data_IF_219039522987
#
_entry.id   IF_219039522987
#
_cell.length_a   1.000
_cell.length_b   1.000
_cell.length_c   1.000
_cell.angle_alpha   90.00
_cell.angle_beta   90.00
_cell.angle_gamma   90.00
#
_symmetry.space_group_name_H-M   'P 1'
#
loop_
_entity.id
_entity.type
_entity.pdbx_description
1 polymer ?
#
# COMPACT_ATOMS: atom_id res chain seq x y z
N UNK A 1 17.20 18.84 14.02
CA UNK A 1 16.09 18.70 14.34
C UNK A 1 16.18 17.95 15.93
N UNK A 2 16.72 16.51 15.50
CA UNK A 2 16.92 15.87 16.84
C UNK A 2 17.17 16.51 18.44
N UNK A 3 18.76 17.41 18.11
CA UNK A 3 18.73 17.70 19.45
C UNK A 3 17.91 19.11 19.72
N UNK A 4 16.75 19.95 19.19
CA UNK A 4 15.49 20.65 19.46
C UNK A 4 14.70 19.93 20.56
N UNK A 5 14.16 18.73 19.84
CA UNK A 5 13.12 17.99 20.45
C UNK A 5 14.03 17.59 21.78
N UNK A 6 14.69 17.31 21.84
CA UNK A 6 15.50 16.42 23.43
C UNK A 6 15.80 18.04 24.14
N UNK A 7 16.01 19.11 24.00
CA UNK A 7 15.99 20.48 24.54
C UNK A 7 14.57 20.71 24.79
N UNK A 8 13.69 20.67 24.15
CA UNK A 8 12.14 20.82 24.60
C UNK A 8 11.70 20.27 25.39
N UNK A 9 11.68 18.71 25.14
CA UNK A 9 11.39 17.43 26.10
C UNK A 9 11.75 17.40 27.27
N UNK A 10 13.35 17.52 27.45
CA UNK A 10 14.12 17.85 28.76
C UNK A 10 14.62 16.45 29.08
N UNK A 11 14.81 15.65 27.72
CA UNK A 11 15.26 14.05 28.37
C UNK A 11 15.85 13.60 26.53
N UNK A 12 16.12 12.39 27.03
CA UNK A 12 17.02 12.29 25.61
C UNK A 12 15.61 11.64 25.18
N UNK A 13 15.94 11.66 23.85
CA UNK A 13 14.04 10.82 23.18
C UNK A 13 14.79 9.59 21.99
N UNK A 14 16.22 9.55 21.90
CA UNK A 14 16.35 8.23 21.22
C UNK A 14 15.58 6.76 21.96
N UNK A 15 16.31 6.47 23.35
CA UNK A 15 15.49 5.21 23.57
C UNK A 15 14.27 5.11 24.01
N UNK A 16 13.35 6.62 23.68
CA UNK A 16 11.64 6.44 23.49
C UNK A 16 11.19 6.50 22.25
N UNK A 17 12.10 6.51 21.20
CA UNK A 17 11.64 6.45 19.80
C UNK A 17 12.25 4.75 19.07
N UNK A 18 13.43 4.61 20.16
CA UNK A 18 13.42 3.31 19.27
C UNK A 18 12.68 2.41 19.95
N UNK A 19 11.65 2.42 21.64
CA UNK A 19 10.95 1.30 21.63
C UNK A 19 9.25 1.76 21.02
N UNK A 20 9.32 3.21 20.58
CA UNK A 20 8.08 3.20 19.70
C UNK A 20 8.64 2.41 18.03
N UNK A 21 9.72 2.46 17.95
CA UNK A 21 9.84 1.39 16.55
C UNK A 21 9.95 0.14 16.56
N UNK A 22 10.09 -0.48 18.15
CA UNK A 22 10.15 -1.86 17.48
C UNK A 22 8.37 -2.04 18.07
N UNK A 23 7.92 -1.52 19.01
CA UNK A 23 6.77 -1.51 18.71
C UNK A 23 5.89 -1.60 17.60
N UNK A 24 6.04 -0.61 16.83
CA UNK A 24 5.78 -0.49 15.37
C UNK A 24 6.17 -1.33 14.61
N UNK A 25 7.34 -2.09 15.16
CA UNK A 25 8.03 -2.90 13.87
C UNK A 25 6.55 -4.29 14.41
N UNK A 26 6.72 -4.69 15.24
CA UNK A 26 5.61 -5.73 16.04
C UNK A 26 3.77 -5.87 15.01
N UNK A 27 3.37 -4.79 15.18
CA UNK A 27 2.51 -3.84 14.33
C UNK A 27 2.62 -3.78 12.64
N UNK A 28 4.04 -3.55 12.36
CA UNK A 28 3.99 -3.49 10.78
C UNK A 28 4.14 -5.24 10.39
N UNK A 29 4.64 -6.27 10.94
CA UNK A 29 4.64 -7.44 10.62
C UNK A 29 3.34 -8.03 11.07
N UNK A 30 2.54 -7.85 11.77
CA UNK A 30 0.96 -8.47 12.01
C UNK A 30 -0.01 -7.97 10.68
N UNK A 31 0.21 -7.29 10.26
CA UNK A 31 -0.75 -6.46 9.48
C UNK A 31 0.16 -6.60 7.98
N UNK A 32 0.98 -7.04 8.05
CA UNK A 32 1.93 -7.38 6.26
C UNK A 32 1.40 -8.89 5.96
N UNK A 33 1.44 -9.74 7.64
CA UNK A 33 1.14 -11.03 7.26
C UNK A 33 -0.88 -11.19 7.32
N UNK A 34 -1.07 -10.14 8.15
CA UNK A 34 -3.04 -10.30 7.79
C UNK A 34 -3.13 -9.73 6.13
N UNK A 35 -2.62 -8.76 5.87
CA UNK A 35 -2.45 -8.71 4.26
C UNK A 35 -2.00 -9.55 3.26
N UNK A 36 -1.36 -10.37 3.80
CA UNK A 36 -0.78 -11.15 2.56
C UNK A 36 -1.70 -12.36 2.02
N UNK A 37 -2.50 -12.46 3.50
CA UNK A 37 -3.99 -13.67 3.02
C UNK A 37 -4.93 -12.71 2.62
N UNK A 38 -5.02 -11.63 1.96
CA UNK A 38 -5.69 -11.25 0.83
C UNK A 38 -5.41 -11.29 -0.73
N UNK A 39 -6.17 -12.09 -1.64
CA UNK A 39 -5.76 -11.61 -2.80
C UNK A 39 -5.57 -10.32 -3.52
N UNK A 40 -4.95 -9.78 -3.66
CA UNK A 40 -4.74 -8.36 -4.15
C UNK A 40 -5.77 -8.03 -5.71
N UNK A 41 -5.98 -9.09 -6.32
CA UNK A 41 -6.97 -9.29 -7.31
C UNK A 41 -8.25 -9.30 -7.37
N UNK A 42 -8.56 -9.85 -6.62
CA UNK A 42 -10.41 -9.91 -5.89
C UNK A 42 -10.78 -8.27 -5.52
N UNK A 43 -11.56 -7.78 -6.68
CA UNK A 43 -11.72 -6.08 -6.16
C UNK A 43 -12.90 -6.51 -5.12
N UNK A 44 -13.85 -7.46 -4.56
CA UNK A 44 -14.78 -7.64 -3.78
C UNK A 44 -13.88 -7.19 -2.55
N UNK A 45 -13.10 -8.56 -2.09
CA UNK A 45 -12.42 -8.76 -1.07
C UNK A 45 -11.98 -7.08 -0.55
N UNK A 46 -11.03 -6.67 -1.43
CA UNK A 46 -10.54 -5.35 -1.58
C UNK A 46 -11.22 -4.64 -0.79
N UNK A 47 -12.65 -4.75 -1.70
CA UNK A 47 -13.98 -3.25 -1.24
C UNK A 47 -14.31 -4.02 0.62
N UNK A 48 -13.96 -4.71 0.55
CA UNK A 48 -14.61 -5.14 2.35
C UNK A 48 -13.89 -5.45 3.16
N UNK A 49 -12.68 -5.63 2.82
CA UNK A 49 -11.34 -5.40 3.85
C UNK A 49 -11.59 -4.36 4.68
N UNK A 50 -10.88 -4.34 6.05
CA UNK A 50 -10.08 -2.97 6.75
C UNK A 50 -9.32 -2.21 5.19
N UNK A 51 -9.04 -1.14 5.59
CA UNK A 51 -8.56 -0.01 4.17
C UNK A 51 -7.17 -0.15 4.34
N UNK A 52 -6.11 -0.62 5.88
CA UNK A 52 -5.13 -0.82 6.10
C UNK A 52 -4.56 -1.97 5.33
N UNK A 53 -5.38 -2.85 5.34
CA UNK A 53 -4.96 -4.52 4.45
C UNK A 53 -5.42 -4.44 3.14
N UNK A 54 -6.09 -3.47 2.62
CA UNK A 54 -6.25 -3.51 1.13
C UNK A 54 -5.10 -2.71 1.22
N UNK A 55 -4.89 -1.38 1.24
CA UNK A 55 -3.70 -0.55 0.90
C UNK A 55 -1.72 -1.69 0.81
N UNK A 56 -1.53 -2.11 1.69
CA UNK A 56 -0.71 -3.33 1.99
C UNK A 56 -0.81 -4.15 1.02
N UNK A 57 -1.99 -5.13 0.63
CA UNK A 57 -1.99 -5.98 -0.21
C UNK A 57 -2.02 -5.48 -1.67
N UNK A 58 -2.32 -4.05 -2.34
CA UNK A 58 -2.34 -3.48 -3.26
C UNK A 58 -0.85 -2.92 -3.43
N UNK A 59 -0.42 -2.70 -2.25
CA UNK A 59 1.58 -1.91 -2.41
C UNK A 59 2.41 -3.04 -2.87
N UNK A 60 1.89 -4.44 -2.03
CA UNK A 60 2.68 -5.51 -2.59
C UNK A 60 2.61 -6.07 -4.01
N UNK A 61 1.62 -6.41 -3.89
CA UNK A 61 0.83 -6.58 -5.58
C UNK A 61 1.76 -5.87 -6.47
N UNK A 62 1.73 -4.34 -6.48
CA UNK A 62 2.53 -3.95 -7.63
C UNK A 62 4.41 -3.43 -7.47
N UNK A 63 4.90 -3.87 -5.93
CA UNK A 63 6.11 -3.39 -6.02
C UNK A 63 7.15 -4.37 -7.26
N UNK A 64 6.70 -4.64 -8.39
CA UNK A 64 7.60 -4.80 -9.11
C UNK A 64 7.38 -3.80 -10.54
N UNK A 65 8.45 -3.15 -11.00
CA UNK A 65 9.48 -3.01 -10.51
C UNK A 65 9.98 -1.61 -9.41
N UNK A 66 8.36 -1.05 -8.91
CA UNK A 66 9.14 -0.01 -8.36
C UNK A 66 7.76 -0.44 -6.97
N UNK A 67 8.05 0.27 -5.65
CA UNK A 67 6.84 0.62 -4.68
C UNK A 67 6.27 1.45 -5.42
N UNK A 68 5.03 1.58 -5.20
CA UNK A 68 3.95 2.55 -5.29
C UNK A 68 4.26 3.74 -4.57
N UNK A 69 3.85 4.65 -4.58
CA UNK A 69 3.29 6.46 -3.85
C UNK A 69 1.98 5.73 -3.81
N UNK A 70 1.62 6.48 -2.43
CA UNK A 70 -0.01 6.24 -1.59
C UNK A 70 -0.99 6.36 -2.57
N UNK A 71 -0.84 7.78 -3.77
CA UNK A 71 -1.95 8.36 -4.31
C UNK A 71 -1.85 6.98 -5.59
N UNK A 72 -1.08 6.25 -5.83
CA UNK A 72 -1.40 5.05 -6.96
C UNK A 72 -2.25 4.11 -6.23
N UNK A 73 -1.60 3.62 -5.21
CA UNK A 73 -2.44 2.88 -4.04
C UNK A 73 -3.77 2.98 -3.98
N UNK A 74 -4.18 4.36 -3.80
CA UNK A 74 -5.40 4.71 -3.63
C UNK A 74 -6.38 5.11 -4.95
N UNK A 75 -5.99 5.38 -6.12
CA UNK A 75 -6.52 5.16 -7.61
C UNK A 75 -6.74 3.71 -7.73
N UNK A 76 -5.81 2.43 -7.51
CA UNK A 76 -6.69 0.99 -7.51
C UNK A 76 -7.29 0.60 -6.85
N UNK A 77 -7.51 1.31 -5.43
CA UNK A 77 -8.91 1.04 -4.69
C UNK A 77 -9.73 1.35 -5.40
N UNK A 78 -9.88 2.33 -5.50
CA UNK A 78 -11.25 3.32 -6.47
C UNK A 78 -11.49 2.17 -7.63
N UNK A 79 -10.23 1.81 -8.50
CA UNK A 79 -10.45 0.79 -9.78
C UNK A 79 -11.54 -0.56 -8.82
N UNK A 80 -10.80 -0.93 -7.73
CA UNK A 80 -12.23 -2.47 -7.05
C UNK A 80 -12.77 -1.91 -6.39
N UNK A 81 -13.56 -0.59 -5.76
CA UNK A 81 -14.48 -0.24 -5.33
C UNK A 81 -15.29 -0.18 -6.83
N UNK A 82 -14.93 0.12 -7.84
CA UNK A 82 -16.17 0.36 -8.92
C UNK A 82 -16.08 1.69 -8.93
N UNK A 83 -15.52 2.68 -8.44
CA UNK A 83 -15.55 3.93 -8.83
C UNK A 83 -14.95 4.60 -10.31
N UNK A 84 -14.10 3.81 -10.75
CA UNK A 84 -13.71 4.07 -12.02
C UNK A 84 -13.19 2.80 -12.67
N UNK A 85 -13.53 2.73 -14.20
CA UNK A 85 -12.77 1.46 -14.59
C UNK A 85 -11.23 0.88 -14.68
N UNK A 86 -10.89 1.85 -14.59
CA UNK A 86 -9.29 1.51 -15.04
C UNK A 86 -8.18 2.57 -14.22
N UNK A 87 -7.17 2.62 -13.85
CA UNK A 87 -6.25 3.83 -14.02
C UNK A 87 -4.25 3.38 -14.11
N UNK A 88 -3.90 4.65 -14.43
CA UNK A 88 -2.61 4.39 -14.54
C UNK A 88 -1.65 4.29 -13.17
N UNK A 89 -0.78 3.61 -13.14
CA UNK A 89 0.01 2.92 -12.29
C UNK A 89 1.65 3.04 -12.79
N UNK A 90 1.82 4.32 -13.97
CA UNK A 90 3.33 4.00 -14.20
C UNK A 90 3.88 3.03 -14.98
N UNK A 91 4.79 3.95 -15.78
CA UNK A 91 5.79 2.92 -16.62
C UNK A 91 4.95 2.75 -17.81
N UNK A 92 3.91 2.95 -17.91
CA UNK A 92 2.94 2.54 -19.48
C UNK A 92 1.45 1.38 -18.79
N UNK A 93 1.99 1.29 -17.56
CA UNK A 93 0.81 -0.12 -16.84
C UNK A 93 -0.07 0.10 -16.66
N UNK A 94 -1.45 -0.15 -16.44
CA UNK A 94 -2.63 0.13 -16.15
C UNK A 94 -3.51 -1.09 -15.31
N UNK A 95 -3.70 -0.88 -14.09
CA UNK A 95 -4.93 -1.38 -13.74
C UNK A 95 -6.27 -1.20 -14.12
N UNK A 96 -7.10 -2.32 -14.37
CA UNK A 96 -8.29 -3.16 -14.92
C UNK A 96 -8.89 -3.47 -14.34
N UNK A 97 -10.52 -3.31 -13.90
CA UNK A 97 -11.66 -4.17 -13.39
C UNK A 97 -12.11 -4.68 -14.45
N UNK A 98 -12.61 -6.19 -14.53
CA UNK A 98 -13.77 -6.71 -15.04
C UNK A 98 -13.95 -8.06 -14.50
N UNK A 99 -15.23 -8.59 -14.15
CA UNK A 99 -15.34 -9.57 -13.73
C UNK A 99 -15.45 -10.04 -12.01
N UNK A 100 -15.25 -8.57 -11.37
CA UNK A 100 -14.93 -8.53 -10.00
C UNK A 100 -13.15 -9.16 -9.74
N UNK A 101 -12.30 -8.91 -10.77
CA UNK A 101 -10.87 -9.05 -10.52
C UNK A 101 -10.56 -7.84 -11.20
N UNK A 102 -9.08 -7.91 -10.67
CA UNK A 102 -8.33 -6.13 -11.40
C UNK A 102 -6.98 -7.52 -11.60
N UNK A 103 -6.76 -6.56 -13.13
CA UNK A 103 -5.87 -7.33 -13.98
C UNK A 103 -4.38 -6.06 -14.12
N UNK A 104 -3.53 -5.90 -14.18
CA UNK A 104 -2.58 -5.38 -14.57
C UNK A 104 -2.48 -5.58 -16.39
N UNK A 105 -2.43 -4.32 -16.72
CA UNK A 105 -2.19 -4.65 -18.23
C UNK A 105 -0.54 -3.92 -18.78
N UNK A 106 -0.07 -4.43 -19.20
CA UNK A 106 1.49 -3.89 -19.63
C UNK A 106 1.62 -3.34 -20.94
N UNK A 107 2.52 -1.60 -20.64
CA UNK A 107 2.43 -0.93 -22.41
C UNK A 107 2.13 -2.13 -23.69
N UNK A 108 1.71 -1.94 -24.45
CA UNK A 108 1.77 -3.36 -25.54
C UNK A 108 3.16 -2.36 -26.81
N UNK A 109 3.74 -3.41 -26.69
CA UNK A 109 5.15 -3.31 -27.12
C UNK A 109 5.26 -3.27 -28.63
N UNK A 110 5.26 -2.44 -29.30
CA UNK A 110 5.03 -2.18 -30.96
C UNK A 110 6.26 -3.29 -31.51
N UNK A 111 5.15 -4.24 -32.06
CA UNK A 111 5.47 -5.08 -33.19
C UNK A 111 6.82 -4.46 -34.05
#
# INVERSE_FOLDING_TARGET
>A
MLPLLESLSKRDIVPVLNRQADLLRDDDDLLNELAAALDPTDALALAQAPIALSRRAIRAWLSNPLVPDSATVDRVLDVARGNTLACDIGLGRHVRRSQQRLRITEPENPK
#
